data_IF_505175205471
#
_entry.id   IF_505175205471
#
_cell.length_a   1.000
_cell.length_b   1.000
_cell.length_c   1.000
_cell.angle_alpha   90.00
_cell.angle_beta   90.00
_cell.angle_gamma   90.00
#
_symmetry.space_group_name_H-M   'P 1'
#
loop_
_entity.id
_entity.type
_entity.pdbx_description
1 polymer ?
#
# COMPACT_ATOMS: atom_id res chain seq x y z
N UNK A 1 -1.16 -21.17 -6.12
CA UNK A 1 -0.61 -21.87 -4.55
C UNK A 1 0.98 -21.90 -4.39
N UNK A 2 1.65 -21.22 -3.68
CA UNK A 2 2.86 -20.78 -3.47
C UNK A 2 3.27 -22.13 -2.78
N UNK A 3 4.73 -22.43 -3.04
CA UNK A 3 5.68 -23.93 -2.93
C UNK A 3 5.98 -23.24 -1.17
N UNK A 4 5.12 -23.87 -0.30
CA UNK A 4 6.01 -23.75 1.12
C UNK A 4 6.06 -24.99 1.78
N UNK A 5 7.19 -25.04 2.46
CA UNK A 5 7.70 -26.22 3.87
C UNK A 5 6.96 -26.75 4.67
N UNK A 6 5.89 -25.52 5.28
CA UNK A 6 4.94 -25.76 6.41
C UNK A 6 3.83 -26.58 6.20
N UNK A 7 3.75 -27.96 6.41
CA UNK A 7 2.71 -28.69 5.81
C UNK A 7 1.24 -28.49 6.36
N UNK A 8 1.22 -27.45 7.70
CA UNK A 8 -0.05 -26.75 8.44
C UNK A 8 -0.29 -25.74 6.73
N UNK A 9 -0.42 -25.36 6.28
CA UNK A 9 -0.83 -24.17 5.16
C UNK A 9 -1.12 -24.59 4.11
N UNK A 10 -1.19 -26.18 3.83
CA UNK A 10 -1.50 -27.01 2.88
C UNK A 10 -3.18 -26.92 3.57
N UNK A 11 -3.09 -27.66 5.16
CA UNK A 11 -4.31 -27.71 5.24
C UNK A 11 -5.69 -26.61 5.80
N UNK A 12 -4.64 -25.53 5.89
CA UNK A 12 -5.42 -24.48 6.01
C UNK A 12 -5.89 -23.73 4.62
N UNK A 13 -5.50 -23.82 3.45
CA UNK A 13 -5.45 -23.66 2.24
C UNK A 13 -6.69 -24.48 1.83
N UNK A 14 -6.47 -25.55 2.28
CA UNK A 14 -7.58 -26.65 1.58
C UNK A 14 -8.69 -26.66 2.49
N UNK A 15 -8.69 -26.31 3.47
CA UNK A 15 -9.94 -25.90 4.38
C UNK A 15 -10.84 -24.90 4.24
N UNK A 16 -9.88 -23.77 3.91
CA UNK A 16 -10.41 -22.22 3.10
C UNK A 16 -11.35 -22.82 1.57
N UNK A 17 -10.56 -23.64 0.87
CA UNK A 17 -11.50 -23.75 -0.31
C UNK A 17 -12.81 -24.87 -0.21
N UNK A 18 -12.74 -25.82 1.18
CA UNK A 18 -13.83 -26.26 1.24
C UNK A 18 -15.23 -25.50 2.49
N UNK A 19 -14.45 -24.97 2.88
CA UNK A 19 -15.47 -24.00 3.45
C UNK A 19 -16.08 -22.48 2.49
N UNK A 20 -15.30 -21.76 1.54
CA UNK A 20 -15.60 -21.33 0.29
C UNK A 20 -16.57 -22.10 -0.86
N UNK A 21 -16.78 -23.28 -1.03
CA UNK A 21 -17.53 -24.08 -1.90
C UNK A 21 -18.56 -24.62 -1.11
N UNK A 22 -18.94 -24.61 0.63
CA UNK A 22 -19.81 -24.72 1.75
C UNK A 22 -20.77 -23.65 1.17
N UNK A 23 -19.74 -22.44 1.66
CA UNK A 23 -20.39 -20.73 1.73
C UNK A 23 -21.60 -21.05 0.41
N UNK A 24 -21.08 -21.26 -0.64
CA UNK A 24 -21.87 -21.53 -2.05
C UNK A 24 -23.23 -21.70 -2.43
N UNK A 25 -23.05 -23.22 -1.79
CA UNK A 25 -24.25 -24.24 -1.84
C UNK A 25 -24.88 -23.81 -0.82
N UNK A 26 -24.92 -23.29 0.29
CA UNK A 26 -25.39 -22.38 1.05
C UNK A 26 -26.37 -21.18 0.25
N UNK A 27 -25.52 -20.30 -0.25
CA UNK A 27 -25.87 -19.02 -0.54
C UNK A 27 -27.10 -19.51 -2.59
N UNK A 28 -27.08 -20.41 -2.76
CA UNK A 28 -27.60 -21.08 -3.59
C UNK A 28 -29.15 -21.22 -3.05
N UNK A 29 -28.79 -22.22 -1.78
CA UNK A 29 -30.32 -22.93 -1.69
C UNK A 29 -31.10 -21.74 -1.06
N UNK A 30 -30.24 -20.60 0.06
CA UNK A 30 -31.11 -19.34 0.18
C UNK A 30 -31.48 -18.74 -1.39
N UNK A 31 -31.32 -18.71 -2.27
CA UNK A 31 -31.41 -17.29 -3.38
C UNK A 31 -32.55 -18.67 -3.78
N UNK A 32 -32.85 -19.80 -4.42
CA UNK A 32 -33.89 -20.88 -4.72
C UNK A 32 -34.68 -20.20 -3.89
N UNK A 33 -34.96 -20.26 -2.70
CA UNK A 33 -35.72 -20.32 -1.71
C UNK A 33 -36.92 -18.81 -1.72
N UNK A 34 -35.77 -17.59 -2.34
CA UNK A 34 -36.42 -16.83 -2.52
C UNK A 34 -36.73 -16.56 -3.87
N UNK A 35 -37.02 -17.51 -5.12
CA UNK A 35 -36.85 -17.85 -6.71
C UNK A 35 -36.15 -16.54 -7.23
N UNK A 36 -34.67 -16.39 -7.05
CA UNK A 36 -33.63 -14.80 -7.67
C UNK A 36 -32.56 -16.43 -8.12
N UNK A 37 -31.96 -16.17 -9.65
CA UNK A 37 -31.29 -16.33 -10.18
C UNK A 37 -29.53 -16.24 -9.17
N UNK A 38 -29.45 -17.27 -9.32
CA UNK A 38 -28.05 -17.56 -7.95
C UNK A 38 -26.98 -17.16 -8.93
N UNK A 39 -26.24 -15.83 -8.58
CA UNK A 39 -24.84 -15.70 -9.21
C UNK A 39 -24.05 -16.83 -9.30
N UNK A 40 -23.16 -16.58 -10.32
CA UNK A 40 -22.29 -17.81 -10.49
C UNK A 40 -21.19 -17.87 -9.30
N UNK A 41 -20.39 -19.18 -9.71
CA UNK A 41 -19.31 -19.22 -8.51
C UNK A 41 -18.41 -18.22 -8.40
N UNK A 42 -18.00 -18.21 -9.30
CA UNK A 42 -16.97 -17.06 -9.72
C UNK A 42 -17.51 -15.49 -8.88
N UNK A 43 -18.62 -15.13 -9.42
CA UNK A 43 -19.18 -14.07 -9.05
C UNK A 43 -19.25 -13.17 -7.21
N UNK A 44 -19.76 -14.53 -6.87
CA UNK A 44 -20.27 -14.89 -5.34
C UNK A 44 -18.76 -14.99 -4.34
N UNK A 45 -18.02 -15.81 -5.21
CA UNK A 45 -16.48 -15.66 -4.53
C UNK A 45 -15.98 -14.34 -4.88
N UNK A 46 -15.96 -13.51 -5.64
CA UNK A 46 -15.49 -12.16 -6.01
C UNK A 46 -16.40 -11.22 -5.00
N UNK A 47 -17.09 -11.23 -4.73
CA UNK A 47 -18.35 -10.29 -3.75
C UNK A 47 -17.92 -10.54 -2.44
N UNK A 48 -17.65 -11.88 -1.85
CA UNK A 48 -17.35 -12.44 -0.81
C UNK A 48 -16.01 -11.77 -0.62
N UNK A 49 -14.72 -11.62 -1.57
CA UNK A 49 -13.77 -11.20 -1.34
C UNK A 49 -13.88 -9.53 -0.98
N UNK A 50 -14.18 -8.95 -1.67
CA UNK A 50 -14.92 -7.70 -1.55
C UNK A 50 -15.39 -7.28 -0.51
N UNK A 51 -16.05 -7.84 0.26
CA UNK A 51 -16.75 -7.56 1.46
C UNK A 51 -15.98 -8.02 2.95
N UNK A 52 -15.06 -9.17 2.39
CA UNK A 52 -14.09 -9.20 3.50
C UNK A 52 -12.98 -8.62 3.26
N UNK A 53 -12.41 -7.92 2.26
CA UNK A 53 -11.65 -6.73 2.07
C UNK A 53 -11.44 -5.27 2.90
N UNK A 54 -13.52 -5.10 2.56
CA UNK A 54 -13.57 -3.90 3.39
C UNK A 54 -12.66 -2.76 2.67
N UNK A 55 -12.72 -1.74 3.76
CA UNK A 55 -11.48 -0.58 3.64
C UNK A 55 -10.57 -1.20 4.33
N UNK A 56 -9.88 -2.48 4.66
CA UNK A 56 -8.60 -2.91 5.45
C UNK A 56 -7.30 -2.08 4.53
N UNK A 57 -7.54 -2.11 2.83
CA UNK A 57 -6.26 -1.61 2.09
C UNK A 57 -6.28 -0.08 2.45
N UNK A 58 -7.01 0.74 2.66
CA UNK A 58 -7.39 2.11 2.89
C UNK A 58 -6.36 2.10 3.76
N UNK A 59 -6.10 2.07 5.29
CA UNK A 59 -5.22 1.75 6.33
C UNK A 59 -4.29 1.23 5.76
N UNK A 60 -3.83 0.44 5.14
CA UNK A 60 -2.37 -0.18 4.81
C UNK A 60 -2.13 0.48 3.25
N UNK A 61 -2.57 1.60 2.72
CA UNK A 61 -1.63 2.36 1.79
C UNK A 61 -0.93 3.52 2.50
N UNK A 62 -0.15 2.98 3.40
CA UNK A 62 1.27 3.73 3.90
C UNK A 62 1.87 3.42 2.55
N UNK A 63 2.41 3.76 1.64
CA UNK A 63 3.49 3.90 0.85
C UNK A 63 2.98 3.36 -0.68
N UNK A 64 1.96 4.03 -0.98
CA UNK A 64 2.01 4.45 -2.86
C UNK A 64 1.68 5.85 -2.65
N UNK A 65 2.46 6.94 -2.34
CA UNK A 65 2.30 8.68 -3.07
C UNK A 65 1.36 8.50 -4.12
N UNK A 66 0.43 8.97 -3.71
CA UNK A 66 0.11 9.01 -4.97
C UNK A 66 0.87 10.41 -5.93
N UNK A 67 1.47 9.98 -6.89
CA UNK A 67 2.55 10.97 -7.39
C UNK A 67 2.46 12.55 -7.86
N UNK A 68 0.99 13.08 -7.64
CA UNK A 68 0.73 14.13 -8.02
C UNK A 68 0.45 15.37 -6.88
N UNK A 69 0.17 14.64 -5.33
CA UNK A 69 0.57 15.48 -4.32
C UNK A 69 1.84 15.86 -3.71
N UNK A 70 3.03 14.99 -4.73
CA UNK A 70 4.47 15.38 -4.10
C UNK A 70 4.79 16.37 -4.99
N UNK A 71 4.19 16.86 -6.50
CA UNK A 71 4.52 17.27 -7.12
C UNK A 71 4.61 19.02 -7.08
N UNK A 72 5.45 19.69 -6.94
CA UNK A 72 5.52 21.37 -6.88
C UNK A 72 4.00 21.71 -7.99
N UNK A 73 2.86 21.95 -7.85
CA UNK A 73 1.74 21.92 -8.08
C UNK A 73 1.39 23.84 -7.69
N UNK A 74 2.13 24.32 -6.79
CA UNK A 74 1.91 26.08 -6.35
C UNK A 74 1.69 26.13 -5.32
N UNK A 75 1.21 25.06 -4.37
CA UNK A 75 1.01 24.93 -3.09
C UNK A 75 2.48 25.00 -2.33
N UNK A 76 2.00 25.77 -1.41
CA UNK A 76 2.09 26.07 -0.16
C UNK A 76 3.29 25.23 0.34
N UNK A 77 4.69 24.97 0.46
CA UNK A 77 4.87 24.19 1.38
C UNK A 77 6.05 24.13 2.60
N UNK A 78 5.49 23.84 3.24
CA UNK A 78 6.07 24.28 5.44
C UNK A 78 6.80 22.98 5.19
N UNK A 79 8.68 24.02 5.37
CA UNK A 79 9.15 23.38 5.87
C UNK A 79 9.18 23.32 7.49
N UNK A 80 9.82 22.18 8.26
CA UNK A 80 9.71 22.55 9.78
C UNK A 80 11.24 21.73 9.78
N UNK A 81 11.83 21.95 11.28
CA UNK A 81 12.70 21.09 11.68
C UNK A 81 12.31 19.96 12.80
N UNK A 82 12.88 19.09 12.90
CA UNK A 82 12.62 18.19 13.49
C UNK A 82 14.13 17.19 13.63
N UNK A 83 13.73 16.04 14.31
CA UNK A 83 15.16 14.70 14.74
C UNK A 83 15.68 14.60 13.85
N UNK A 84 16.96 14.66 13.92
CA UNK A 84 18.23 13.80 12.88
C UNK A 84 17.65 13.13 11.57
N UNK A 85 17.62 12.87 10.23
CA UNK A 85 17.67 11.65 9.95
C UNK A 85 18.28 11.99 8.22
N UNK A 86 18.40 10.65 7.52
CA UNK A 86 19.10 10.65 6.16
C UNK A 86 18.22 11.16 5.15
N UNK A 87 19.12 11.93 4.18
CA UNK A 87 18.01 12.96 3.30
C UNK A 87 17.89 11.93 2.23
N UNK A 88 16.26 11.90 1.91
CA UNK A 88 15.54 11.04 1.18
C UNK A 88 16.39 11.13 -0.28
N UNK A 89 16.94 12.24 -0.63
CA UNK A 89 17.38 12.38 -1.85
C UNK A 89 18.90 11.76 -2.19
N UNK A 90 19.75 12.65 -1.68
CA UNK A 90 21.25 12.44 -1.58
C UNK A 90 21.92 11.60 -0.93
N UNK A 91 21.34 11.15 0.38
CA UNK A 91 21.71 10.17 1.50
C UNK A 91 21.83 8.08 0.51
N UNK A 92 22.77 8.04 0.69
CA UNK A 92 22.85 6.40 0.50
C UNK A 92 24.19 5.83 1.36
N UNK A 93 23.63 4.94 2.15
CA UNK A 93 24.40 4.11 3.12
C UNK A 93 25.16 3.20 1.83
N UNK A 94 24.86 2.65 0.53
CA UNK A 94 25.53 1.92 0.11
C UNK A 94 27.58 2.70 -0.63
N UNK A 95 27.71 3.81 -0.34
CA UNK A 95 28.72 4.65 -0.70
C UNK A 95 29.35 5.30 0.48
N UNK A 96 31.08 5.16 0.40
CA UNK A 96 31.50 5.27 1.67
C UNK A 96 31.29 6.86 1.67
N UNK A 97 31.12 7.56 2.92
CA UNK A 97 30.85 8.73 3.15
C UNK A 97 29.79 9.09 2.60
N UNK A 98 28.92 8.02 2.04
CA UNK A 98 27.35 8.90 0.80
C UNK A 98 26.26 8.81 2.38
N UNK A 99 26.61 8.93 3.65
CA UNK A 99 25.58 9.08 4.52
C UNK A 99 25.04 10.51 4.90
N UNK A 100 24.10 11.06 4.28
CA UNK A 100 24.07 12.84 4.72
C UNK A 100 22.83 12.80 5.19
N UNK A 101 22.74 13.68 6.52
CA UNK A 101 21.72 13.90 6.93
C UNK A 101 21.02 15.00 7.61
N UNK A 102 19.89 15.28 7.35
CA UNK A 102 19.30 17.06 7.47
C UNK A 102 18.15 16.67 8.84
N UNK A 103 17.32 17.77 9.14
CA UNK A 103 16.96 17.83 10.59
C UNK A 103 15.03 18.24 9.65
N UNK A 104 15.66 18.79 8.37
CA UNK A 104 14.56 19.62 7.68
C UNK A 104 13.61 18.82 6.89
N UNK A 105 12.13 19.06 6.97
CA UNK A 105 11.54 17.66 6.56
C UNK A 105 10.20 18.76 5.64
N UNK A 106 9.22 18.32 4.97
CA UNK A 106 8.38 18.68 4.18
C UNK A 106 7.13 18.40 5.04
N UNK A 107 6.22 18.80 5.96
CA UNK A 107 5.42 18.49 6.39
C UNK A 107 4.17 18.67 5.55
N UNK A 108 3.94 19.25 4.58
CA UNK A 108 2.78 19.12 3.65
C UNK A 108 2.84 18.04 2.83
N UNK A 109 4.00 16.92 3.03
CA UNK A 109 3.94 15.56 2.06
C UNK A 109 3.36 14.43 3.39
N UNK A 110 2.97 13.41 2.12
CA UNK A 110 2.09 12.75 3.23
C UNK A 110 3.19 11.65 4.06
N UNK A 111 4.60 11.26 3.55
CA UNK A 111 5.88 11.07 4.14
C UNK A 111 6.67 11.68 5.02
N UNK A 112 6.27 13.07 5.33
CA UNK A 112 7.30 13.92 5.83
C UNK A 112 8.73 13.93 5.47
N UNK A 113 8.71 13.79 4.31
CA UNK A 113 10.13 13.66 3.73
C UNK A 113 11.81 14.45 4.51
N UNK A 114 12.45 13.95 4.66
CA UNK A 114 13.31 14.58 5.21
C UNK A 114 14.35 14.72 3.61
N UNK A 115 14.84 16.14 4.01
CA UNK A 115 15.24 16.60 2.45
C UNK A 115 16.61 17.89 3.00
N UNK A 116 17.39 18.67 2.59
CA UNK A 116 18.12 19.12 2.56
C UNK A 116 17.64 20.71 1.65
N UNK A 117 17.66 21.95 2.19
CA UNK A 117 17.24 23.18 1.32
C UNK A 117 17.63 23.54 0.18
N UNK A 118 16.91 23.65 -1.04
CA UNK A 118 17.60 23.52 -2.23
C UNK A 118 17.05 22.45 -3.05
N UNK A 119 18.57 21.74 -3.80
CA UNK A 119 18.96 20.98 -4.59
C UNK A 119 17.69 19.67 -4.10
N UNK A 120 18.02 19.38 -3.07
CA UNK A 120 17.31 18.01 -2.79
C UNK A 120 15.61 18.46 -2.96
N UNK A 121 15.02 19.71 -2.38
CA UNK A 121 13.64 19.80 -2.33
C UNK A 121 13.25 20.03 -3.51
N UNK A 122 13.64 20.59 -4.65
CA UNK A 122 13.41 21.29 -5.85
C UNK A 122 13.42 19.36 -6.48
N UNK A 123 14.54 18.79 -6.81
CA UNK A 123 14.67 17.14 -7.13
C UNK A 123 13.24 16.11 -6.23
N UNK A 124 13.45 16.36 -5.27
CA UNK A 124 11.81 15.47 -4.77
C UNK A 124 10.74 15.72 -5.13
N UNK A 125 10.17 17.02 -5.41
CA UNK A 125 8.97 17.76 -5.70
C UNK A 125 8.97 17.33 -7.67
N UNK A 126 10.24 17.45 -8.25
CA UNK A 126 9.91 17.96 -9.87
C UNK A 126 10.48 16.31 -10.50
N UNK A 127 10.81 15.67 -9.70
CA UNK A 127 11.56 14.41 -10.43
C UNK A 127 10.76 13.43 -10.09
N UNK A 128 10.32 12.41 -10.69
CA UNK A 128 9.81 10.51 -10.42
C UNK A 128 11.04 10.28 -9.93
N UNK A 129 12.18 10.41 -10.77
CA UNK A 129 13.13 9.82 -10.40
C UNK A 129 14.42 10.75 -9.47
N UNK A 130 14.19 10.61 -8.61
CA UNK A 130 14.73 12.02 -7.35
C UNK A 130 16.01 11.70 -6.85
N UNK A 131 16.59 10.58 -6.56
CA UNK A 131 17.56 9.60 -6.11
C UNK A 131 18.97 9.57 -7.14
N UNK A 132 19.71 10.43 -6.71
CA UNK A 132 21.58 10.35 -7.47
C UNK A 132 22.08 9.09 -7.15
#
# INVERSE_FOLDING_TARGET
>A
MRKSPKWWRKLFFWGLEICLINSYILYKQVKRQRNEQPLTHLHSRKMLVDKLRGDFRDRASRSTSNSDEIRLNGKLRVILTGTKKDCKVCSSRNKPGGRHETTYYCDTCPDEPRMHLGQCFINYHTKRNYRL
#
